data_IF_521606731222
#
_entry.id   IF_521606731222
#
_cell.length_a   1.000
_cell.length_b   1.000
_cell.length_c   1.000
_cell.angle_alpha   90.00
_cell.angle_beta   90.00
_cell.angle_gamma   90.00
#
_symmetry.space_group_name_H-M   'P 1'
#
loop_
_entity.id
_entity.type
_entity.pdbx_description
1 polymer ?
#
# COMPACT_ATOMS: atom_id res chain seq x y z
N UNK A 1 61.47 -53.56 47.30
CA UNK A 1 62.04 -54.13 46.08
C UNK A 1 60.67 -54.63 45.29
N UNK A 2 60.63 -53.80 44.27
CA UNK A 2 59.38 -53.22 43.40
C UNK A 2 58.96 -54.53 42.51
N UNK A 3 57.91 -55.40 43.09
CA UNK A 3 57.51 -56.46 41.73
C UNK A 3 56.84 -55.99 41.03
N UNK A 4 57.16 -55.94 39.46
CA UNK A 4 56.51 -55.40 38.30
C UNK A 4 55.19 -56.73 38.33
N UNK A 5 54.18 -55.97 37.83
CA UNK A 5 53.02 -56.86 37.26
C UNK A 5 52.79 -57.27 36.36
N UNK A 6 52.40 -58.70 36.22
CA UNK A 6 51.66 -59.78 35.25
C UNK A 6 50.89 -59.28 34.29
N UNK A 7 50.50 -58.28 33.43
CA UNK A 7 50.09 -57.87 32.09
C UNK A 7 50.32 -57.86 31.12
N UNK A 8 50.96 -59.03 30.50
CA UNK A 8 51.22 -59.21 29.10
C UNK A 8 49.89 -60.00 28.28
N UNK A 9 49.48 -59.31 27.46
CA UNK A 9 48.92 -59.99 26.14
C UNK A 9 49.93 -60.43 25.48
N UNK A 10 49.18 -61.52 24.67
CA UNK A 10 49.64 -62.34 23.44
C UNK A 10 49.75 -61.43 22.10
N UNK A 11 51.46 -61.53 22.11
CA UNK A 11 51.58 -60.61 20.74
C UNK A 11 50.64 -61.05 19.36
N UNK A 12 50.33 -62.60 19.35
CA UNK A 12 49.52 -62.55 18.62
C UNK A 12 47.71 -62.19 18.40
N UNK A 13 47.46 -61.94 19.51
CA UNK A 13 46.08 -61.79 20.22
C UNK A 13 46.75 -60.02 19.32
N UNK A 14 47.06 -59.54 19.87
CA UNK A 14 47.34 -58.02 19.54
C UNK A 14 47.91 -57.53 18.24
N UNK A 15 48.32 -58.97 17.26
CA UNK A 15 48.40 -58.95 15.81
C UNK A 15 47.19 -59.04 15.05
N UNK A 16 46.30 -59.94 16.08
CA UNK A 16 44.69 -60.18 15.38
C UNK A 16 43.91 -58.71 15.42
N UNK A 17 43.99 -58.32 16.61
CA UNK A 17 43.04 -57.05 16.92
C UNK A 17 43.82 -55.79 16.17
N UNK A 18 45.04 -55.54 15.28
CA UNK A 18 45.16 -54.56 15.27
C UNK A 18 45.10 -54.78 13.57
N UNK A 19 45.93 -56.29 12.95
CA UNK A 19 45.56 -57.07 11.54
C UNK A 19 44.69 -57.73 11.06
N UNK A 20 43.89 -58.27 11.81
CA UNK A 20 42.59 -59.23 11.51
C UNK A 20 41.53 -58.66 10.71
N UNK A 21 40.58 -59.35 10.34
CA UNK A 21 39.36 -59.17 9.39
C UNK A 21 38.47 -58.18 10.79
N UNK A 22 38.26 -57.45 10.26
CA UNK A 22 38.07 -56.56 11.08
C UNK A 22 38.74 -56.13 12.18
N UNK A 23 39.70 -56.05 11.98
CA UNK A 23 40.85 -55.35 13.00
C UNK A 23 41.07 -53.91 12.87
N UNK A 24 41.28 -53.25 13.74
CA UNK A 24 41.19 -51.90 13.91
C UNK A 24 42.41 -51.39 12.41
N UNK A 25 43.07 -51.59 11.47
CA UNK A 25 43.42 -51.19 10.37
C UNK A 25 42.64 -50.98 9.53
N UNK A 26 41.85 -52.56 9.16
CA UNK A 26 40.47 -51.80 8.18
C UNK A 26 39.25 -51.11 8.64
N UNK A 27 39.13 -51.02 9.91
CA UNK A 27 38.19 -49.96 10.78
C UNK A 27 38.77 -48.41 10.03
N UNK A 28 39.96 -48.04 10.49
CA UNK A 28 40.77 -47.04 9.81
C UNK A 28 40.64 -47.00 8.49
N UNK A 29 40.73 -48.43 7.92
CA UNK A 29 40.90 -47.52 6.09
C UNK A 29 39.42 -47.57 5.84
N UNK A 30 38.22 -48.27 6.66
CA UNK A 30 36.80 -47.83 6.30
C UNK A 30 36.47 -46.28 6.51
N UNK A 31 36.68 -46.08 7.64
CA UNK A 31 36.23 -44.32 8.20
C UNK A 31 37.44 -43.43 7.03
N UNK A 32 38.81 -43.34 6.77
CA UNK A 32 39.14 -43.07 6.19
C UNK A 32 38.47 -42.80 4.75
N UNK A 33 37.79 -43.76 4.21
CA UNK A 33 36.98 -43.71 2.73
C UNK A 33 36.10 -42.63 2.93
N UNK A 34 35.40 -43.32 3.85
CA UNK A 34 34.06 -42.52 4.25
C UNK A 34 34.16 -41.16 4.69
N UNK A 35 35.44 -40.77 5.25
CA UNK A 35 36.26 -39.07 5.44
C UNK A 35 35.84 -38.52 4.51
N UNK A 36 36.58 -39.12 2.98
CA UNK A 36 36.78 -39.03 1.90
C UNK A 36 35.52 -38.50 1.02
N UNK A 37 35.00 -39.74 0.81
CA UNK A 37 33.67 -39.47 0.39
C UNK A 37 32.89 -37.79 1.15
N UNK A 38 32.98 -37.85 2.19
CA UNK A 38 32.00 -37.11 2.76
C UNK A 38 32.75 -35.32 2.53
N UNK A 39 33.76 -35.18 2.87
CA UNK A 39 34.50 -34.26 2.00
C UNK A 39 34.46 -33.59 1.05
N UNK A 40 34.28 -34.77 0.08
CA UNK A 40 33.90 -35.13 -1.71
C UNK A 40 32.38 -33.64 -1.57
N UNK A 41 31.46 -34.38 -1.11
CA UNK A 41 30.66 -34.30 -0.63
C UNK A 41 30.26 -32.39 -0.28
N UNK A 42 30.53 -32.49 0.94
CA UNK A 42 31.06 -31.23 1.36
C UNK A 42 31.31 -30.01 0.71
N UNK A 43 32.67 -30.36 -0.57
CA UNK A 43 32.73 -29.59 -0.88
C UNK A 43 32.16 -29.07 -2.11
N UNK A 44 31.40 -30.41 -2.89
CA UNK A 44 30.25 -29.95 -3.73
C UNK A 44 29.65 -29.14 -3.44
N UNK A 45 28.51 -29.66 -2.26
CA UNK A 45 27.73 -28.29 -1.67
C UNK A 45 27.81 -26.96 -1.45
N UNK A 46 28.92 -26.89 -0.70
CA UNK A 46 29.94 -25.56 -0.97
C UNK A 46 29.91 -25.04 -1.90
N UNK A 47 30.60 -25.49 -3.33
CA UNK A 47 30.04 -25.28 -4.38
C UNK A 47 29.12 -24.58 -5.01
N UNK A 48 28.01 -25.00 -4.93
CA UNK A 48 26.61 -25.15 -5.19
C UNK A 48 25.92 -23.78 -4.54
N UNK A 49 26.40 -24.07 -3.32
CA UNK A 49 25.67 -23.11 -2.32
C UNK A 49 26.31 -21.16 -2.26
N UNK A 50 27.64 -21.41 -3.36
CA UNK A 50 28.27 -20.11 -3.44
C UNK A 50 27.87 -19.81 -4.85
N UNK A 51 27.15 -20.75 -5.98
CA UNK A 51 25.98 -20.82 -7.09
C UNK A 51 25.27 -19.95 -6.94
N UNK A 52 24.45 -20.20 -5.96
CA UNK A 52 22.78 -19.90 -5.63
C UNK A 52 23.33 -18.70 -5.00
N UNK A 53 23.81 -18.74 -4.03
CA UNK A 53 24.57 -17.06 -3.48
C UNK A 53 24.34 -16.02 -4.68
N UNK A 54 25.23 -16.80 -5.34
CA UNK A 54 25.75 -15.29 -6.84
C UNK A 54 23.84 -15.31 -8.26
N UNK A 55 23.16 -16.39 -7.83
CA UNK A 55 22.39 -16.13 -8.60
C UNK A 55 21.10 -15.40 -7.84
N UNK A 56 20.95 -15.58 -6.66
CA UNK A 56 20.24 -14.92 -5.64
C UNK A 56 20.69 -13.34 -5.60
N UNK A 57 21.97 -13.45 -5.47
CA UNK A 57 22.51 -11.70 -5.76
C UNK A 57 22.24 -10.89 -7.23
N UNK A 58 22.03 -11.85 -8.23
CA UNK A 58 21.63 -11.22 -9.35
C UNK A 58 20.15 -11.17 -9.51
N UNK A 59 18.90 -12.13 -8.76
CA UNK A 59 17.91 -12.19 -8.54
C UNK A 59 17.53 -10.48 -7.83
N UNK A 60 18.13 -10.48 -7.10
CA UNK A 60 17.36 -9.30 -5.65
C UNK A 60 18.31 -7.84 -6.72
N UNK A 61 19.03 -7.89 -7.39
CA UNK A 61 19.44 -6.89 -8.49
C UNK A 61 18.24 -6.52 -9.66
N UNK A 62 17.72 -7.67 -10.01
CA UNK A 62 17.18 -7.71 -11.11
C UNK A 62 15.53 -6.88 -10.59
N UNK A 63 15.10 -7.70 -9.07
CA UNK A 63 14.02 -7.25 -8.39
C UNK A 63 13.99 -5.53 -7.71
N UNK A 64 14.98 -5.00 -7.76
CA UNK A 64 15.43 -3.86 -7.29
C UNK A 64 15.39 -2.72 -8.65
N UNK A 65 15.66 -3.50 -10.03
CA UNK A 65 15.57 -2.31 -11.13
C UNK A 65 14.32 -2.51 -11.59
N UNK A 66 13.32 -3.74 -11.35
CA UNK A 66 11.89 -3.80 -11.93
C UNK A 66 10.99 -3.09 -10.87
N UNK A 67 11.39 -3.09 -9.91
CA UNK A 67 10.32 -2.08 -8.79
C UNK A 67 10.58 -0.63 -9.07
N UNK A 68 11.98 0.04 -9.64
CA UNK A 68 11.73 1.41 -9.81
C UNK A 68 11.70 1.58 -11.23
N UNK A 69 11.64 0.24 -12.37
CA UNK A 69 10.43 0.85 -13.42
C UNK A 69 9.75 0.94 -13.09
N UNK A 70 8.96 0.25 -12.66
CA UNK A 70 7.38 -0.04 -12.13
C UNK A 70 6.64 1.28 -11.40
N UNK A 71 7.91 2.01 -10.37
CA UNK A 71 7.22 3.02 -10.21
C UNK A 71 7.45 4.37 -10.90
N UNK A 72 7.94 4.23 -12.29
CA UNK A 72 8.74 5.29 -13.41
C UNK A 72 7.36 4.63 -13.39
N UNK A 73 6.96 3.97 -14.29
CA UNK A 73 5.50 3.47 -15.56
C UNK A 73 4.25 4.06 -14.69
N UNK A 74 4.33 4.04 -13.49
CA UNK A 74 2.61 4.57 -12.35
C UNK A 74 2.66 6.00 -12.36
N UNK A 75 3.55 6.58 -12.68
CA UNK A 75 3.87 8.24 -12.15
C UNK A 75 3.10 8.57 -14.17
N UNK A 76 3.91 7.84 -14.98
CA UNK A 76 3.42 7.71 -16.11
C UNK A 76 1.61 7.93 -16.23
N UNK A 77 1.31 6.23 -16.01
CA UNK A 77 0.04 6.14 -16.03
C UNK A 77 -0.64 7.32 -15.14
N UNK A 78 -0.53 7.64 -14.32
CA UNK A 78 -0.81 8.87 -14.03
C UNK A 78 -0.81 10.11 -14.12
N UNK A 79 -0.09 10.57 -15.39
CA UNK A 79 -0.01 11.83 -15.63
C UNK A 79 -0.76 11.99 -17.00
N UNK A 80 -0.76 10.33 -17.53
CA UNK A 80 -2.00 10.34 -18.95
C UNK A 80 -3.34 10.63 -18.02
N UNK A 81 -3.39 9.54 -17.11
CA UNK A 81 -4.89 9.53 -16.53
C UNK A 81 -5.30 11.15 -16.43
N UNK A 82 -4.26 11.77 -15.53
CA UNK A 82 -4.53 13.05 -15.48
C UNK A 82 -4.76 14.07 -16.65
N UNK A 83 -4.13 14.14 -17.10
CA UNK A 83 -4.66 14.50 -19.03
C UNK A 83 -5.71 14.55 -19.42
N UNK A 84 -5.90 12.94 -19.53
CA UNK A 84 -7.41 12.92 -20.07
C UNK A 84 -8.56 13.10 -18.99
N UNK A 85 -8.46 13.23 -17.95
CA UNK A 85 -9.44 14.24 -17.08
C UNK A 85 -9.11 15.46 -16.60
N UNK A 86 -8.51 16.15 -17.69
CA UNK A 86 -8.50 17.69 -17.71
C UNK A 86 -9.26 18.39 -18.01
N UNK A 87 -9.89 18.26 -18.98
CA UNK A 87 -10.98 18.84 -19.19
C UNK A 87 -12.51 18.10 -18.57
N UNK A 88 -12.19 17.61 -17.83
CA UNK A 88 -13.79 16.92 -17.26
C UNK A 88 -14.00 17.66 -15.91
N UNK A 89 -15.55 17.63 -15.05
CA UNK A 89 -15.70 17.84 -14.58
C UNK A 89 -16.37 16.87 -13.98
N UNK A 90 -16.89 16.82 -12.25
CA UNK A 90 -17.73 15.82 -12.19
C UNK A 90 -18.81 16.85 -10.88
N UNK A 91 -20.36 16.87 -11.55
CA UNK A 91 -21.43 17.26 -10.81
C UNK A 91 -22.67 16.39 -10.26
N UNK A 92 -22.23 16.98 -8.65
CA UNK A 92 -22.96 15.69 -8.08
C UNK A 92 -24.16 16.43 -6.83
N UNK A 93 -25.29 15.51 -6.88
CA UNK A 93 -26.44 16.10 -6.22
C UNK A 93 -27.38 16.94 -7.47
N UNK A 94 -27.44 15.75 -8.58
CA UNK A 94 -28.15 16.36 -9.71
C UNK A 94 -29.26 15.01 -9.17
N UNK A 95 -30.93 15.29 -9.03
CA UNK A 95 -31.56 13.91 -8.69
C UNK A 95 -31.94 13.06 -10.11
N UNK A 96 -32.15 11.98 -9.79
CA UNK A 96 -32.18 10.74 -10.92
C UNK A 96 -34.01 11.29 -10.67
N UNK A 97 -34.98 11.60 -12.25
CA UNK A 97 -36.04 11.39 -11.80
C UNK A 97 -36.25 10.19 -13.22
N UNK A 98 -37.71 9.21 -12.93
CA UNK A 98 -37.62 8.89 -14.19
C UNK A 98 -38.30 9.17 -15.01
N UNK A 99 -38.25 9.76 -16.56
CA UNK A 99 -37.43 8.53 -17.20
C UNK A 99 -36.38 9.42 -17.60
N UNK A 100 -35.16 9.57 -17.25
CA UNK A 100 -33.74 10.36 -17.48
C UNK A 100 -32.99 9.12 -17.45
N UNK A 101 -33.48 7.90 -17.25
CA UNK A 101 -33.13 6.30 -17.46
C UNK A 101 -32.47 6.39 -19.16
N UNK A 102 -32.95 7.01 -19.71
CA UNK A 102 -32.76 7.20 -21.47
C UNK A 102 -32.38 8.60 -22.30
N UNK A 103 -32.48 9.41 -21.95
CA UNK A 103 -32.57 10.42 -22.43
C UNK A 103 -31.09 11.78 -22.44
N UNK A 104 -29.95 11.30 -23.26
CA UNK A 104 -29.18 12.52 -23.17
C UNK A 104 -29.81 14.19 -23.12
N UNK A 105 -30.62 14.03 -24.22
CA UNK A 105 -31.03 15.46 -24.19
C UNK A 105 -31.82 15.98 -22.83
N UNK A 106 -32.60 15.32 -22.21
CA UNK A 106 -32.88 15.91 -20.94
C UNK A 106 -31.47 16.13 -19.41
N UNK A 107 -30.43 15.54 -19.90
CA UNK A 107 -29.48 15.71 -19.10
C UNK A 107 -28.81 17.05 -19.55
N UNK A 108 -28.48 17.26 -21.06
CA UNK A 108 -27.94 18.75 -21.14
C UNK A 108 -28.57 19.85 -21.09
N UNK A 109 -30.19 19.43 -20.74
CA UNK A 109 -31.03 20.81 -20.76
C UNK A 109 -31.30 21.11 -19.01
N UNK A 110 -30.98 19.65 -18.04
CA UNK A 110 -30.96 20.37 -16.69
C UNK A 110 -29.65 20.73 -16.99
N UNK A 111 -28.29 20.26 -17.22
CA UNK A 111 -27.23 21.27 -17.34
C UNK A 111 -26.85 22.75 -17.65
N UNK A 112 -27.59 22.76 -18.77
CA UNK A 112 -28.16 24.02 -18.94
C UNK A 112 -28.48 25.24 -18.28
N UNK A 113 -29.47 24.38 -17.32
CA UNK A 113 -30.29 25.29 -16.56
C UNK A 113 -29.28 25.61 -15.45
N UNK A 114 -28.53 24.72 -14.71
CA UNK A 114 -27.73 24.79 -14.08
C UNK A 114 -26.76 25.61 -14.20
N UNK A 115 -26.11 25.88 -15.17
CA UNK A 115 -25.12 26.93 -15.78
C UNK A 115 -25.95 28.26 -15.74
N UNK A 116 -26.70 28.32 -16.55
CA UNK A 116 -27.35 29.89 -15.98
C UNK A 116 -27.75 30.32 -15.25
N UNK A 117 -28.83 29.26 -14.45
CA UNK A 117 -29.69 29.63 -13.12
C UNK A 117 -28.88 29.61 -11.28
N UNK A 118 -28.10 28.59 -11.53
CA UNK A 118 -27.20 27.98 -10.19
C UNK A 118 -25.68 28.51 -10.23
N UNK A 119 -24.92 28.53 -11.25
CA UNK A 119 -23.68 29.01 -11.45
C UNK A 119 -23.86 30.58 -12.07
N UNK A 120 -24.84 31.06 -12.01
CA UNK A 120 -25.36 32.53 -12.74
C UNK A 120 -24.13 32.51 -14.54
N UNK A 121 -24.27 31.80 -14.89
CA UNK A 121 -23.57 32.51 -16.24
C UNK A 121 -23.98 32.87 -17.36
N UNK A 122 -23.95 33.84 -18.23
CA UNK A 122 -25.08 34.54 -19.53
C UNK A 122 -24.85 33.65 -20.32
N UNK A 123 -26.25 33.50 -20.85
CA UNK A 123 -26.81 32.68 -21.79
C UNK A 123 -25.74 32.79 -22.80
N UNK A 124 -24.93 33.17 -23.26
CA UNK A 124 -24.40 33.09 -24.67
C UNK A 124 -23.35 32.58 -24.28
N UNK A 125 -22.11 32.42 -23.06
CA UNK A 125 -21.55 31.62 -22.58
C UNK A 125 -21.84 30.31 -22.48
N UNK A 126 -23.00 30.24 -21.97
CA UNK A 126 -23.54 29.10 -21.95
C UNK A 126 -23.97 28.30 -23.55
N UNK A 127 -24.07 28.72 -24.05
CA UNK A 127 -24.44 28.56 -25.59
C UNK A 127 -23.27 27.92 -26.56
N UNK A 128 -21.70 28.98 -25.77
CA UNK A 128 -20.80 28.62 -26.54
C UNK A 128 -19.95 27.74 -26.11
N UNK A 129 -20.55 27.08 -24.80
CA UNK A 129 -19.77 25.84 -24.17
C UNK A 129 -19.79 24.62 -24.87
N UNK A 130 -18.46 24.12 -25.40
CA UNK A 130 -18.54 22.79 -25.90
C UNK A 130 -18.45 21.55 -25.80
N UNK A 131 -19.56 20.55 -25.31
CA UNK A 131 -19.78 19.47 -24.71
C UNK A 131 -19.08 18.34 -25.64
N UNK A 132 -17.95 17.82 -25.41
CA UNK A 132 -17.70 16.11 -26.13
C UNK A 132 -19.04 15.48 -25.53
N UNK A 133 -18.73 15.04 -24.14
CA UNK A 133 -19.59 13.94 -23.91
C UNK A 133 -19.83 14.29 -22.42
N UNK A 134 -21.24 14.03 -21.99
CA UNK A 134 -22.03 14.12 -21.24
C UNK A 134 -23.00 12.94 -20.35
N UNK A 135 -22.25 12.02 -19.21
CA UNK A 135 -22.79 10.99 -18.82
C UNK A 135 -23.03 10.47 -16.85
N UNK A 136 -23.70 9.73 -16.61
CA UNK A 136 -23.61 9.44 -15.37
C UNK A 136 -22.98 8.38 -15.09
N UNK A 137 -22.09 8.97 -13.82
CA UNK A 137 -21.19 7.58 -13.71
C UNK A 137 -21.35 6.38 -12.97
N UNK A 138 -21.26 5.32 -13.35
CA UNK A 138 -21.56 3.97 -12.76
C UNK A 138 -22.78 3.58 -13.09
N UNK A 139 -23.07 2.49 -12.32
CA UNK A 139 -24.30 1.58 -12.69
C UNK A 139 -25.25 2.42 -12.11
N UNK A 140 -26.52 2.16 -12.55
CA UNK A 140 -27.70 2.03 -11.96
C UNK A 140 -28.14 1.15 -10.86
N UNK A 141 -28.54 2.04 -9.09
CA UNK A 141 -28.46 0.74 -7.83
C UNK A 141 -30.03 1.72 -7.68
N UNK A 142 -31.30 0.81 -7.36
CA UNK A 142 -32.25 1.46 -6.74
C UNK A 142 -32.11 1.26 -5.26
N UNK A 143 -30.85 1.04 -4.53
CA UNK A 143 -30.85 0.74 -3.24
C UNK A 143 -29.71 2.06 -2.75
N UNK A 144 -29.24 2.64 -3.80
CA UNK A 144 -28.24 3.72 -3.89
C UNK A 144 -28.95 5.04 -3.06
N UNK A 145 -28.50 5.37 -1.95
CA UNK A 145 -29.50 6.66 -1.19
C UNK A 145 -29.13 7.89 -2.05
N UNK A 146 -27.86 8.32 -2.75
CA UNK A 146 -27.38 9.14 -3.05
C UNK A 146 -27.48 9.54 -4.90
N UNK A 147 -28.05 10.23 -5.85
CA UNK A 147 -27.96 9.92 -7.28
C UNK A 147 -26.70 9.93 -7.78
N UNK A 148 -26.38 9.36 -8.92
CA UNK A 148 -25.13 9.54 -9.25
C UNK A 148 -24.68 10.44 -9.84
N UNK A 149 -22.69 10.58 -9.92
CA UNK A 149 -22.96 12.18 -10.14
C UNK A 149 -22.74 11.75 -11.82
N UNK A 150 -22.53 13.01 -12.54
CA UNK A 150 -22.56 13.43 -13.50
C UNK A 150 -21.00 13.78 -14.11
N UNK A 151 -20.71 13.14 -15.30
CA UNK A 151 -19.38 13.80 -15.74
C UNK A 151 -19.49 14.69 -17.23
N UNK A 152 -19.57 16.01 -17.28
CA UNK A 152 -19.28 16.28 -18.36
C UNK A 152 -17.31 16.62 -18.91
N UNK A 153 -17.78 16.34 -19.81
CA UNK A 153 -16.13 16.23 -20.65
C UNK A 153 -16.49 17.23 -21.59
N UNK A 154 -15.68 18.36 -21.45
CA UNK A 154 -15.46 20.05 -22.48
C UNK A 154 -14.33 19.46 -23.49
N UNK A 155 -14.55 20.19 -25.06
CA UNK A 155 -13.84 19.95 -25.72
C UNK A 155 -12.43 20.65 -25.28
N UNK A 156 -12.16 21.77 -24.38
CA UNK A 156 -11.09 21.75 -24.36
C UNK A 156 -11.20 22.21 -22.86
N UNK A 157 -9.86 22.98 -21.88
CA UNK A 157 -9.64 23.22 -20.48
C UNK A 157 -10.08 24.72 -20.27
N UNK A 158 -10.45 25.53 -21.33
CA UNK A 158 -11.44 27.03 -21.57
C UNK A 158 -12.11 26.85 -20.87
N UNK A 159 -13.40 25.94 -21.98
CA UNK A 159 -14.70 26.16 -21.01
C UNK A 159 -14.76 25.69 -19.89
N UNK A 160 -14.12 24.64 -19.78
CA UNK A 160 -14.02 24.17 -17.70
C UNK A 160 -13.27 25.21 -17.13
N UNK A 161 -12.76 25.68 -17.28
CA UNK A 161 -11.92 26.98 -16.57
C UNK A 161 -12.94 28.14 -16.21
N UNK A 162 -13.86 28.47 -17.36
CA UNK A 162 -14.75 29.19 -17.27
C UNK A 162 -15.89 28.53 -16.20
N UNK A 163 -16.34 27.44 -16.27
CA UNK A 163 -17.57 27.02 -15.46
C UNK A 163 -16.64 26.51 -13.83
N UNK A 164 -15.77 26.44 -13.80
CA UNK A 164 -14.41 26.54 -12.83
C UNK A 164 -14.64 27.28 -11.91
N UNK A 165 -14.50 28.65 -12.40
CA UNK A 165 -14.35 30.03 -11.85
C UNK A 165 -15.80 30.01 -11.14
N UNK A 166 -16.76 30.15 -11.62
CA UNK A 166 -18.19 30.25 -10.61
C UNK A 166 -18.66 30.11 -9.89
N UNK A 167 -18.09 28.23 -9.59
CA UNK A 167 -18.50 27.34 -8.73
C UNK A 167 -18.19 27.74 -7.12
N UNK A 168 -17.69 28.84 -6.86
CA UNK A 168 -17.89 29.34 -5.56
C UNK A 168 -19.60 30.42 -4.99
N UNK A 169 -20.45 30.22 -6.12
CA UNK A 169 -21.56 31.17 -6.02
C UNK A 169 -22.26 29.82 -5.58
N UNK A 170 -22.06 28.58 -6.06
CA UNK A 170 -23.24 27.05 -5.76
C UNK A 170 -22.93 27.74 -3.65
N UNK A 171 -21.90 27.66 -3.31
CA UNK A 171 -21.55 27.51 -1.61
C UNK A 171 -22.01 28.82 -0.77
N UNK A 172 -22.28 29.76 -1.52
CA UNK A 172 -22.89 31.30 -1.14
C UNK A 172 -24.20 30.75 -1.20
N UNK A 173 -24.89 30.42 -2.62
CA UNK A 173 -26.34 29.84 -2.65
C UNK A 173 -26.59 28.57 -2.31
N UNK A 174 -25.89 28.15 -1.15
CA UNK A 174 -26.27 27.01 -0.09
C UNK A 174 -27.03 25.71 -0.93
N UNK A 175 -26.44 25.64 -2.26
CA UNK A 175 -26.91 24.80 -3.35
C UNK A 175 -26.69 23.45 -3.01
N UNK A 176 -27.84 23.08 -3.32
CA UNK A 176 -27.56 21.07 -3.06
C UNK A 176 -26.71 20.67 -4.75
N UNK A 177 -26.24 21.11 -5.63
CA UNK A 177 -25.51 20.95 -6.60
C UNK A 177 -24.06 20.77 -6.09
N UNK A 178 -22.84 19.91 -6.84
CA UNK A 178 -21.84 20.37 -5.69
C UNK A 178 -20.52 19.69 -7.43
N UNK A 179 -19.98 20.66 -8.21
CA UNK A 179 -19.21 20.82 -8.70
C UNK A 179 -17.77 20.67 -8.35
N UNK A 180 -16.82 19.68 -9.07
CA UNK A 180 -15.88 19.78 -8.56
C UNK A 180 -14.92 19.02 -10.09
N UNK A 181 -13.41 19.36 -10.28
CA UNK A 181 -12.58 18.80 -11.29
C UNK A 181 -13.06 17.43 -11.30
N UNK A 182 -12.66 16.63 -12.23
CA UNK A 182 -12.51 15.59 -12.19
C UNK A 182 -11.00 15.20 -12.07
N UNK A 183 -10.63 14.45 -11.01
CA UNK A 183 -9.26 13.79 -11.05
C UNK A 183 -8.88 12.11 -10.73
N UNK A 184 -7.58 11.56 -11.17
CA UNK A 184 -7.50 10.17 -11.06
C UNK A 184 -8.15 10.14 -9.45
N UNK A 185 -8.24 8.71 -9.05
CA UNK A 185 -8.66 8.43 -7.70
C UNK A 185 -7.59 8.50 -6.42
N UNK A 186 -6.30 8.73 -7.00
CA UNK A 186 -4.87 8.66 -6.54
C UNK A 186 -4.73 10.01 -6.23
N UNK A 187 -4.36 10.77 -6.71
CA UNK A 187 -4.68 12.24 -6.79
C UNK A 187 -5.60 12.84 -5.81
N UNK A 188 -6.67 12.23 -5.72
CA UNK A 188 -7.96 12.56 -5.23
C UNK A 188 -7.94 12.00 -3.61
N UNK A 189 -7.29 10.67 -3.33
CA UNK A 189 -7.18 10.46 -1.66
C UNK A 189 -5.83 10.83 -1.38
N UNK A 190 -5.06 11.26 -2.05
CA UNK A 190 -3.80 11.93 -1.74
C UNK A 190 -4.46 13.47 -1.09
N UNK A 191 -4.70 14.37 -2.15
CA UNK A 191 -5.58 15.19 -1.75
C UNK A 191 -6.68 15.33 -0.23
N UNK A 192 -6.69 15.06 -0.16
CA UNK A 192 -7.97 14.00 1.23
C UNK A 192 -6.80 13.91 2.11
N UNK A 193 -5.73 13.21 2.17
CA UNK A 193 -4.80 13.06 3.05
C UNK A 193 -4.27 14.42 3.54
N UNK A 194 -3.80 15.29 2.70
CA UNK A 194 -3.04 16.70 2.88
C UNK A 194 -4.57 17.69 3.37
N UNK A 195 -6.12 17.90 3.27
CA UNK A 195 -6.72 18.38 3.96
C UNK A 195 -6.67 17.87 5.37
N UNK A 196 -6.65 16.67 5.45
CA UNK A 196 -7.04 15.85 6.95
C UNK A 196 -5.53 16.84 8.10
N UNK A 197 -4.52 16.58 7.33
CA UNK A 197 -3.22 17.27 7.80
C UNK A 197 -3.44 18.41 7.97
N UNK A 198 -3.55 19.19 6.73
CA UNK A 198 -4.21 20.90 6.78
C UNK A 198 -5.20 21.34 8.28
N UNK A 199 -6.21 20.23 8.51
CA UNK A 199 -6.66 20.59 9.89
C UNK A 199 -6.55 20.32 10.81
N UNK A 200 -5.30 19.65 10.68
CA UNK A 200 -4.60 19.06 12.12
C UNK A 200 -3.78 20.42 12.15
N UNK A 201 -3.00 20.92 11.88
CA UNK A 201 -2.24 22.39 11.79
C UNK A 201 -3.13 23.36 11.80
N UNK A 202 -4.24 23.62 10.82
CA UNK A 202 -4.86 24.60 11.29
C UNK A 202 -5.62 24.51 13.19
N UNK A 203 -5.93 23.32 13.79
CA UNK A 203 -6.49 23.06 14.94
C UNK A 203 -5.27 24.12 16.10
N UNK A 204 -3.66 23.98 15.54
CA UNK A 204 -2.60 24.04 16.18
C UNK A 204 -2.43 25.83 15.84
N UNK A 205 -3.00 26.63 15.25
CA UNK A 205 -3.00 27.96 14.84
C UNK A 205 -2.13 28.05 13.71
N UNK A 206 -1.17 27.35 13.49
CA UNK A 206 -0.72 27.18 12.18
C UNK A 206 -1.38 26.92 10.67
N UNK A 207 -0.73 28.15 10.15
CA UNK A 207 -1.62 28.11 8.92
C UNK A 207 -0.25 27.73 7.66
N UNK A 208 -1.38 27.29 7.02
CA UNK A 208 -0.99 26.44 5.39
C UNK A 208 -2.05 26.38 3.98
N UNK A 209 -1.00 25.93 3.38
CA UNK A 209 -1.99 26.38 2.17
C UNK A 209 -1.77 24.90 1.19
N UNK A 210 -2.36 24.45 0.64
CA UNK A 210 -2.47 23.46 -0.57
C UNK A 210 -2.18 24.03 -1.54
N UNK A 211 -0.99 23.75 -2.55
CA UNK A 211 -0.07 23.91 -3.89
C UNK A 211 -0.14 22.53 -4.92
N UNK A 212 -0.76 21.94 -5.26
CA UNK A 212 -1.22 21.26 -5.81
C UNK A 212 -1.01 19.89 -5.17
N UNK A 213 -0.18 18.87 -5.52
CA UNK A 213 -0.75 17.93 -4.52
C UNK A 213 0.81 17.85 -2.69
N UNK A 214 0.80 19.22 -2.89
CA UNK A 214 1.86 19.70 -1.66
C UNK A 214 1.17 20.47 -0.24
N UNK A 215 1.26 20.14 0.98
CA UNK A 215 0.95 21.47 1.72
C UNK A 215 1.95 22.17 2.32
N UNK A 216 1.85 23.68 1.87
CA UNK A 216 3.31 24.39 2.44
C UNK A 216 2.79 25.80 3.17
N UNK A 217 3.42 25.40 4.19
CA UNK A 217 3.84 26.30 5.18
C UNK A 217 3.49 27.99 5.24
N UNK A 218 2.56 28.94 5.23
CA UNK A 218 2.50 30.40 4.49
C UNK A 218 3.41 31.52 5.66
N UNK A 219 3.65 31.16 6.24
CA UNK A 219 4.67 31.95 6.94
C UNK A 219 6.48 31.95 6.55
N UNK A 220 6.59 30.43 6.52
CA UNK A 220 7.85 29.80 6.29
C UNK A 220 7.97 29.77 4.79
N UNK A 221 7.54 29.38 4.12
CA UNK A 221 7.22 28.86 2.77
C UNK A 221 7.73 27.11 2.91
N UNK A 222 8.32 26.72 3.32
CA UNK A 222 8.91 25.20 3.80
C UNK A 222 7.22 24.65 3.86
N UNK A 223 7.68 23.23 2.90
CA UNK A 223 7.04 22.13 2.22
C UNK A 223 6.51 21.31 3.88
N UNK A 224 5.50 20.77 3.99
CA UNK A 224 4.95 19.01 4.10
C UNK A 224 6.10 18.47 4.18
N UNK A 225 6.55 17.70 5.38
CA UNK A 225 6.69 16.62 4.73
C UNK A 225 6.90 15.23 5.44
N UNK A 226 6.35 14.00 4.93
CA UNK A 226 5.94 12.95 5.85
C UNK A 226 7.15 12.71 6.87
N UNK A 227 7.15 12.16 8.13
CA UNK A 227 8.74 12.14 9.15
C UNK A 227 8.98 10.12 9.06
N UNK A 228 7.68 9.77 8.25
CA UNK A 228 8.08 8.14 8.40
C UNK A 228 8.70 8.12 7.02
N UNK A 229 8.75 8.85 5.94
CA UNK A 229 9.29 8.57 4.28
C UNK A 229 8.60 7.83 3.68
N UNK A 230 9.16 7.39 2.54
CA UNK A 230 8.89 6.50 1.18
C UNK A 230 8.30 5.18 2.48
N UNK A 231 7.82 4.09 1.39
CA UNK A 231 7.62 2.92 1.67
C UNK A 231 8.53 2.09 2.05
N UNK A 232 9.19 0.83 2.64
CA UNK A 232 10.09 0.05 2.52
C UNK A 232 10.60 -0.49 0.69
N UNK A 233 11.56 -0.22 0.26
CA UNK A 233 12.14 -1.02 -0.72
C UNK A 233 12.10 -2.16 -0.84
N UNK A 234 12.18 -2.77 -2.11
CA UNK A 234 12.06 -4.53 -2.10
C UNK A 234 13.70 -4.63 -1.91
N UNK A 235 14.73 -3.61 -1.72
CA UNK A 235 15.90 -4.27 -1.38
C UNK A 235 15.77 -3.92 0.40
N UNK A 236 15.48 -3.41 0.94
CA UNK A 236 15.19 -3.31 2.55
C UNK A 236 14.55 -4.29 3.12
N UNK A 237 13.49 -4.74 2.02
CA UNK A 237 12.78 -6.22 2.66
C UNK A 237 14.00 -7.09 2.15
N UNK A 238 14.75 -7.42 1.07
CA UNK A 238 15.20 -8.56 1.06
C UNK A 238 16.80 -8.63 2.01
N UNK A 239 16.96 -7.25 2.00
CA UNK A 239 18.42 -7.56 2.85
C UNK A 239 18.63 -8.20 3.86
N UNK A 240 17.83 -8.77 4.38
CA UNK A 240 18.16 -9.01 6.09
C UNK A 240 17.24 -10.17 6.39
N UNK A 241 17.58 -10.92 6.98
CA UNK A 241 17.29 -12.21 7.20
C UNK A 241 16.06 -12.55 8.22
N UNK A 242 16.46 -11.91 9.41
CA UNK A 242 15.54 -12.23 10.28
C UNK A 242 14.30 -11.09 10.75
N UNK A 243 13.17 -11.48 11.26
CA UNK A 243 12.27 -10.54 12.18
C UNK A 243 12.65 -10.32 12.89
N UNK A 244 12.77 -9.32 13.60
CA UNK A 244 13.47 -8.73 14.94
C UNK A 244 12.00 -8.35 15.74
N UNK A 245 11.02 -7.66 15.26
CA UNK A 245 9.93 -7.70 16.03
C UNK A 245 8.89 -9.03 16.17
N UNK A 246 8.17 -9.32 17.15
CA UNK A 246 6.93 -10.24 17.13
C UNK A 246 5.80 -9.63 16.28
N UNK A 247 5.44 -10.27 15.51
CA UNK A 247 4.35 -10.08 14.75
C UNK A 247 3.10 -10.81 15.05
N UNK A 248 2.03 -10.27 15.59
CA UNK A 248 0.77 -10.81 15.66
C UNK A 248 -0.06 -11.16 13.88
N UNK A 249 -0.84 -12.12 13.79
CA UNK A 249 -1.18 -12.78 12.52
C UNK A 249 -2.59 -12.73 13.31
N UNK A 250 -3.56 -12.14 11.87
CA UNK A 250 -4.95 -12.06 11.92
C UNK A 250 -5.47 -13.02 11.24
N UNK A 251 -6.72 -13.63 11.52
CA UNK A 251 -7.31 -14.95 10.54
C UNK A 251 -7.69 -14.48 9.15
N UNK A 252 -7.08 -15.38 8.27
CA UNK A 252 -7.78 -14.38 7.02
C UNK A 252 -8.95 -14.42 6.24
N UNK A 253 -9.66 -13.57 6.21
CA UNK A 253 -11.18 -13.05 5.44
C UNK A 253 -11.04 -13.86 3.79
N UNK A 254 -12.07 -14.10 3.09
CA UNK A 254 -12.40 -14.14 1.87
C UNK A 254 -13.60 -13.84 1.04
N UNK A 255 -13.50 -13.20 0.10
CA UNK A 255 -14.73 -12.50 -0.62
C UNK A 255 -14.74 -12.64 -2.01
N UNK A 256 -15.17 -13.07 -2.62
CA UNK A 256 -14.94 -13.34 -4.52
C UNK A 256 -13.28 -13.49 -4.83
N UNK A 257 -12.97 -14.22 -4.30
CA UNK A 257 -11.62 -14.98 -4.48
C UNK A 257 -10.72 -13.41 -4.05
N UNK A 258 -10.86 -12.87 -3.69
CA UNK A 258 -10.42 -11.53 -2.82
C UNK A 258 -9.79 -12.54 -1.16
N UNK A 259 -8.43 -12.25 -1.26
CA UNK A 259 -8.00 -12.78 0.52
C UNK A 259 -7.60 -11.79 0.76
N UNK A 260 -7.61 -11.42 2.53
CA UNK A 260 -7.36 -10.46 3.17
C UNK A 260 -6.79 -10.97 4.50
N UNK A 261 -5.46 -10.59 4.75
CA UNK A 261 -5.16 -11.01 6.11
C UNK A 261 -4.20 -9.80 6.51
N UNK A 262 -4.02 -9.62 7.93
CA UNK A 262 -3.87 -8.35 9.04
C UNK A 262 -2.53 -8.92 9.66
N UNK A 263 -1.45 -8.23 9.87
CA UNK A 263 -0.33 -8.31 10.36
C UNK A 263 -0.58 -7.06 11.23
N UNK A 264 0.08 -7.67 12.65
CA UNK A 264 0.15 -6.17 13.83
C UNK A 264 1.05 -6.35 14.68
N UNK A 265 2.05 -5.13 14.81
CA UNK A 265 2.95 -5.35 15.71
C UNK A 265 2.94 -4.06 16.57
N UNK A 266 4.11 -3.68 18.00
CA UNK A 266 4.07 -2.69 18.19
C UNK A 266 4.75 -1.63 17.99
N UNK A 267 4.82 -0.28 18.12
CA UNK A 267 5.66 0.89 18.08
C UNK A 267 5.14 2.00 18.17
N UNK A 268 5.87 2.77 18.97
CA UNK A 268 6.53 3.73 20.02
C UNK A 268 7.08 5.10 19.35
N UNK A 269 7.46 5.21 18.01
CA UNK A 269 8.53 5.80 17.29
C UNK A 269 8.49 5.32 15.52
N UNK A 270 8.48 6.83 15.23
CA UNK A 270 9.02 6.58 13.35
C UNK A 270 9.73 5.59 13.00
N UNK A 271 11.14 5.22 13.79
CA UNK A 271 12.42 4.24 13.91
C UNK A 271 11.63 3.09 14.25
N UNK A 272 10.99 2.16 15.13
CA UNK A 272 9.72 1.15 15.40
C UNK A 272 9.45 1.08 14.13
N UNK A 273 8.46 1.64 13.62
CA UNK A 273 7.30 1.70 12.77
C UNK A 273 7.74 1.78 11.37
N UNK A 274 9.32 2.04 11.23
CA UNK A 274 10.11 1.64 9.71
C UNK A 274 10.69 0.12 9.85
N UNK A 275 11.13 -0.19 10.78
CA UNK A 275 11.41 -1.84 11.36
C UNK A 275 10.30 -2.41 10.86
N UNK A 276 9.40 -2.33 11.74
CA UNK A 276 8.10 -3.13 11.87
C UNK A 276 7.57 -3.15 10.83
N UNK A 277 7.18 -2.53 10.10
CA UNK A 277 6.60 -2.59 8.11
C UNK A 277 7.91 -3.35 7.56
N UNK A 278 9.66 -3.26 8.03
CA UNK A 278 10.23 -3.95 6.95
C UNK A 278 9.70 -5.50 7.49
N UNK A 279 10.06 -6.05 8.66
CA UNK A 279 9.97 -6.87 9.32
C UNK A 279 8.43 -8.25 8.97
N UNK A 280 7.42 -7.35 8.90
CA UNK A 280 6.00 -7.28 8.76
C UNK A 280 6.34 -8.04 7.19
N UNK A 281 6.77 -7.15 6.23
CA UNK A 281 7.14 -7.77 4.81
C UNK A 281 7.76 -8.55 4.75
N UNK A 282 8.29 -9.01 5.11
CA UNK A 282 9.45 -10.32 5.16
C UNK A 282 8.60 -11.73 5.85
N UNK A 283 7.70 -11.87 6.44
CA UNK A 283 6.21 -12.76 6.59
C UNK A 283 5.61 -13.47 5.59
N UNK A 284 6.06 -14.60 5.02
CA UNK A 284 5.76 -15.25 4.55
C UNK A 284 4.14 -14.96 3.76
N UNK A 285 4.44 -14.59 2.23
CA UNK A 285 3.44 -14.28 1.62
C UNK A 285 2.82 -13.00 1.62
N UNK A 286 3.10 -11.98 2.75
CA UNK A 286 3.11 -10.41 2.66
C UNK A 286 3.46 -9.53 2.01
N UNK A 287 4.66 -9.67 1.61
CA UNK A 287 5.25 -9.26 0.22
C UNK A 287 5.33 -9.59 -1.07
N UNK A 288 4.03 -10.57 -1.47
CA UNK A 288 3.61 -11.65 -2.77
C UNK A 288 1.35 -11.03 -2.59
N UNK A 289 1.10 -10.00 -2.09
CA UNK A 289 0.48 -9.95 -1.99
C UNK A 289 0.07 -9.05 -2.89
N UNK A 290 -1.42 -8.56 -3.35
CA UNK A 290 -1.72 -7.69 -4.59
C UNK A 290 -0.79 -5.77 -4.15
N UNK A 291 -1.77 -5.86 -2.82
CA UNK A 291 -1.38 -4.84 -1.79
C UNK A 291 -1.30 -5.14 -0.47
N UNK A 292 -0.54 -4.37 -0.11
CA UNK A 292 -0.26 -4.43 1.79
C UNK A 292 -0.10 -2.72 2.15
N UNK A 293 -2.13 -2.57 2.32
CA UNK A 293 -2.21 -1.46 2.94
C UNK A 293 -1.69 -1.13 4.59
N UNK A 294 -1.28 -0.03 4.64
CA UNK A 294 -1.09 -0.23 6.31
C UNK A 294 -1.21 1.33 6.86
N UNK A 295 -1.58 1.43 8.27
CA UNK A 295 -1.57 2.29 8.92
C UNK A 295 -0.74 2.49 10.38
N UNK A 296 -0.65 3.08 10.68
CA UNK A 296 0.31 3.28 11.98
C UNK A 296 -0.66 4.43 13.13
N UNK A 297 0.10 4.22 14.13
CA UNK A 297 -0.49 5.20 15.75
C UNK A 297 0.21 5.16 16.70
N UNK A 298 1.18 5.68 17.17
CA UNK A 298 1.35 5.79 18.23
C UNK A 298 1.77 6.96 19.39
N UNK A 299 1.94 7.09 20.89
CA UNK A 299 2.44 8.35 21.11
C UNK A 299 3.88 7.99 21.61
N UNK A 300 4.75 9.61 21.45
CA UNK A 300 6.00 9.45 21.73
C UNK A 300 5.72 10.27 23.06
N UNK A 301 7.05 10.30 23.75
CA UNK A 301 7.25 10.57 25.02
C UNK A 301 6.94 11.76 25.41
N UNK A 302 6.74 12.47 24.78
CA UNK A 302 6.16 14.29 25.12
C UNK A 302 4.45 13.88 25.25
N UNK A 303 3.90 12.87 24.77
CA UNK A 303 2.33 12.78 24.72
C UNK A 303 1.74 13.10 23.39
N UNK A 304 2.95 13.71 22.17
CA UNK A 304 2.69 13.81 20.87
C UNK A 304 2.12 12.66 20.21
N UNK A 305 0.75 12.39 20.45
CA UNK A 305 0.02 11.48 18.49
C UNK A 305 0.81 11.63 17.46
N UNK A 306 1.00 10.77 17.33
CA UNK A 306 1.64 10.63 15.52
C UNK A 306 0.92 9.04 14.85
N UNK A 307 0.45 9.63 13.72
CA UNK A 307 -0.40 8.46 13.05
C UNK A 307 -0.06 8.47 11.88
N UNK A 308 -0.23 7.98 10.53
CA UNK A 308 -0.37 8.01 9.41
C UNK A 308 -0.55 7.08 8.65
N UNK A 309 -0.84 7.03 7.30
CA UNK A 309 -1.57 5.41 6.86
C UNK A 309 -0.85 5.83 5.57
N UNK A 310 -0.98 4.39 4.24
CA UNK A 310 -0.67 4.18 2.78
C UNK A 310 -1.44 3.04 2.18
N UNK A 311 -1.95 3.53 1.12
CA UNK A 311 -2.95 2.92 0.37
C UNK A 311 -2.29 1.77 0.18
N UNK A 312 -1.31 1.64 -0.42
CA UNK A 312 -0.60 0.76 -1.73
C UNK A 312 -1.61 0.44 -2.93
N UNK A 313 -2.08 1.74 -3.39
CA UNK A 313 -3.14 1.59 -4.93
C UNK A 313 -4.53 1.05 -4.60
N UNK A 314 -4.70 0.70 -3.06
CA UNK A 314 -5.89 0.99 -2.68
C UNK A 314 -6.83 1.91 -2.59
N UNK A 315 -6.90 2.98 -3.41
CA UNK A 315 -6.66 4.24 -2.80
C UNK A 315 -8.43 4.52 -1.81
N UNK A 316 -7.64 5.09 -0.18
CA UNK A 316 -8.27 5.32 0.57
C UNK A 316 -8.67 4.25 1.72
N UNK A 317 -8.22 3.15 1.00
CA UNK A 317 -7.89 2.31 2.07
C UNK A 317 -7.19 2.58 3.43
N UNK A 318 -5.89 3.32 3.13
CA UNK A 318 -5.25 2.85 4.18
C UNK A 318 -5.63 3.95 5.38
N UNK A 319 -6.63 5.19 4.62
CA UNK A 319 -7.12 6.12 5.76
C UNK A 319 -8.33 5.76 6.38
N UNK A 320 -9.20 4.68 5.68
CA UNK A 320 -10.36 4.11 6.23
C UNK A 320 -9.84 3.14 7.62
N UNK A 321 -8.51 2.29 7.64
CA UNK A 321 -7.86 1.55 8.28
C UNK A 321 -7.13 2.67 9.50
N UNK A 322 -6.55 3.40 8.94
CA UNK A 322 -6.49 4.36 10.30
C UNK A 322 -7.55 5.20 11.05
N UNK A 323 -8.64 5.48 10.28
CA UNK A 323 -9.68 5.98 10.90
C UNK A 323 -10.53 4.93 12.06
N UNK A 324 -10.73 3.64 11.71
CA UNK A 324 -10.47 2.73 12.07
C UNK A 324 -9.66 2.40 13.48
N UNK A 325 -8.61 2.87 13.33
CA UNK A 325 -8.09 2.68 14.97
C UNK A 325 -8.21 3.84 15.57
N UNK A 326 -8.65 4.97 15.04
CA UNK A 326 -8.64 6.13 15.75
C UNK A 326 -9.87 5.88 16.48
N UNK A 327 -11.38 5.04 16.04
CA UNK A 327 -12.25 5.33 16.46
C UNK A 327 -12.54 4.13 17.54
N UNK A 328 -11.35 3.18 17.48
CA UNK A 328 -11.26 1.95 18.73
C UNK A 328 -10.04 2.27 19.49
N UNK A 329 -9.87 3.53 19.34
CA UNK A 329 -8.85 4.10 20.43
C UNK A 329 -7.35 3.37 20.85
N UNK A 330 -7.13 2.96 19.45
CA UNK A 330 -5.67 1.93 19.29
C UNK A 330 -4.54 3.02 19.01
N UNK A 331 -3.35 2.48 20.07
CA UNK A 331 -2.08 3.11 19.98
C UNK A 331 -0.83 2.18 20.29
N UNK A 332 0.06 3.08 19.99
CA UNK A 332 1.46 2.34 19.45
C UNK A 332 1.28 1.19 18.64
N UNK A 333 0.55 1.01 17.97
CA UNK A 333 0.54 -0.20 16.80
C UNK A 333 0.66 0.33 15.23
N UNK A 334 1.34 -0.95 14.37
CA UNK A 334 1.12 -0.60 13.35
C UNK A 334 0.53 -1.80 12.99
N UNK A 335 -0.15 -1.64 11.80
CA UNK A 335 -1.13 -2.89 11.19
C UNK A 335 -0.93 -2.72 9.93
N UNK A 336 -0.87 -3.88 9.18
CA UNK A 336 -0.40 -4.12 7.67
C UNK A 336 -1.17 -5.31 7.36
N UNK A 337 -2.79 -4.34 6.40
CA UNK A 337 -3.41 -5.34 5.75
C UNK A 337 -3.07 -5.92 4.31
N UNK A 338 -3.08 -6.96 4.11
CA UNK A 338 -2.53 -7.82 2.94
C UNK A 338 -4.17 -8.29 2.08
N UNK A 339 -4.02 -7.90 0.78
CA UNK A 339 -4.84 -8.40 0.12
C UNK A 339 -4.27 -8.64 -0.94
N UNK A 340 -4.93 -10.02 -1.26
CA UNK A 340 -4.36 -10.83 -2.88
C UNK A 340 -6.18 -10.75 -3.30
N UNK A 341 -6.08 -10.05 -4.35
CA UNK A 341 -6.81 -9.18 -5.44
C UNK A 341 -7.40 -11.29 -6.53
N UNK A 342 -8.54 -10.76 -6.43
CA UNK A 342 -9.42 -11.71 -7.11
C UNK A 342 -10.12 -11.24 -8.27
N UNK A 343 -11.35 -10.92 -7.60
CA UNK A 343 -12.35 -9.58 -8.33
C UNK A 343 -12.79 -8.63 -7.85
N UNK A 344 -13.32 -8.10 -8.93
CA UNK A 344 -13.20 -6.13 -8.09
C UNK A 344 -14.99 -6.54 -7.03
N UNK A 345 -14.69 -5.67 -5.90
CA UNK A 345 -15.82 -6.00 -5.38
C UNK A 345 -16.02 -5.19 -4.71
N UNK A 346 -15.68 -3.66 -4.96
CA UNK A 346 -15.59 -2.37 -4.98
C UNK A 346 -15.79 -1.87 -3.35
N UNK A 347 -16.58 -1.04 -2.79
CA UNK A 347 -16.27 -0.31 -1.57
C UNK A 347 -16.47 -1.59 -0.47
N UNK A 348 -17.18 -2.86 -0.89
CA UNK A 348 -17.10 -3.80 0.45
C UNK A 348 -15.42 -4.38 1.00
N UNK A 349 -14.25 -4.14 0.04
CA UNK A 349 -13.25 -4.29 0.69
C UNK A 349 -12.77 -3.47 1.74
N UNK A 350 -12.93 -2.38 1.69
CA UNK A 350 -13.14 -1.36 3.02
C UNK A 350 -13.16 -1.76 4.44
N UNK A 351 -15.07 -2.61 4.22
CA UNK A 351 -15.28 -2.98 5.01
C UNK A 351 -14.17 -4.19 5.52
N UNK A 352 -13.80 -5.43 4.91
CA UNK A 352 -13.09 -6.56 5.20
C UNK A 352 -11.55 -5.98 5.42
N UNK A 353 -11.09 -4.91 4.90
CA UNK A 353 -9.56 -4.33 5.33
C UNK A 353 -9.79 -3.41 7.09
N UNK A 354 -11.12 -2.95 7.31
CA UNK A 354 -11.01 -2.29 8.97
C UNK A 354 -11.35 -4.05 9.44
N UNK A 355 -12.44 -4.55 8.92
CA UNK A 355 -12.43 -5.61 10.45
C UNK A 355 -11.30 -6.61 9.99
N UNK A 356 -10.34 -7.34 9.24
CA UNK A 356 -9.00 -7.89 9.41
C UNK A 356 -7.98 -7.17 10.38
N UNK A 357 -8.15 -5.77 9.73
CA UNK A 357 -7.13 -5.30 10.41
C UNK A 357 -7.08 -4.51 12.10
N UNK A 358 -8.37 -4.39 12.32
CA UNK A 358 -8.55 -4.23 13.93
C UNK A 358 -8.59 -5.80 14.63
N UNK A 359 -9.02 -7.04 13.64
CA UNK A 359 -9.12 -7.94 14.75
C UNK A 359 -7.77 -8.79 15.08
N UNK A 360 -6.96 -7.89 14.51
CA UNK A 360 -5.56 -8.42 14.78
C UNK A 360 -4.43 -7.70 16.40
N UNK A 361 -5.05 -6.95 16.48
CA UNK A 361 -4.91 -5.81 17.64
C UNK A 361 -5.74 -6.66 18.82
#
# INVERSE_FOLDING_TARGET
>A
MIRLDTQGRQIDDLTKEVKGKHGMQEQVELVQEQANDTMYTVTELGSNQEKMLREISRLRDYVVKLEFRINVQEKQILDLKAHSLENNIIINGLDEKQPEKMNKENLAKILQNIFEKELELDKETVENLQINSLYRMGESDSRRKFPRPVCVQFANKMYKDIVMSQVSVLKEKKSKVRIASHQPEEVREKRKKLYEIQKNYSLKNIETKIKGDKLVFTKSGNIYRDKLGQRPTADEVISGDEIKTTVSSGKQIEDNGNRFTAHATTAESFKQVRGALIDIMRVSTVSSASHNVYAYRFISSDGTVHEGSDDDGEHGAGRALLNSLKDSELQNVVVVVSRWYGSKIGARRFSHIKDVGLRVV
#
